data_IF_473099019866
#
_entry.id   IF_473099019866
#
_cell.length_a   1.000
_cell.length_b   1.000
_cell.length_c   1.000
_cell.angle_alpha   90.00
_cell.angle_beta   90.00
_cell.angle_gamma   90.00
#
_symmetry.space_group_name_H-M   'P 1'
#
loop_
_entity.id
_entity.type
_entity.pdbx_description
1 polymer ?
#
# COMPACT_ATOMS: atom_id res chain seq x y z
N UNK A 1 -6.57 4.35 -11.12
CA UNK A 1 -5.06 4.43 -11.17
C UNK A 1 -4.34 4.79 -9.23
N UNK A 2 -3.60 4.36 -9.24
CA UNK A 2 -2.60 4.23 -7.75
C UNK A 2 -2.40 5.84 -7.58
N UNK A 3 -3.01 6.39 -6.60
CA UNK A 3 -2.31 7.78 -6.28
C UNK A 3 -1.45 7.84 -5.13
N UNK A 4 -0.11 8.65 -5.87
CA UNK A 4 1.16 9.00 -4.91
C UNK A 4 0.68 9.72 -4.20
N UNK A 5 1.27 9.55 -2.61
CA UNK A 5 1.03 10.79 -1.51
C UNK A 5 2.61 10.58 -0.67
N UNK A 6 2.35 11.74 -0.70
CA UNK A 6 3.62 12.23 0.23
C UNK A 6 3.62 12.16 1.26
N UNK A 7 4.69 12.52 2.29
CA UNK A 7 4.43 12.98 3.71
C UNK A 7 3.30 13.55 4.32
N UNK A 8 3.21 14.71 3.77
CA UNK A 8 2.32 15.61 4.26
C UNK A 8 0.93 14.74 4.32
N UNK A 9 0.73 13.93 3.55
CA UNK A 9 -0.56 13.78 2.68
C UNK A 9 -1.12 12.53 3.87
N UNK A 10 0.00 12.02 4.06
CA UNK A 10 0.27 10.38 4.82
C UNK A 10 -0.86 9.96 5.90
N UNK A 11 -0.56 11.25 7.34
CA UNK A 11 -1.72 10.78 8.16
C UNK A 11 -3.12 10.78 7.69
N UNK A 12 -3.50 12.03 7.14
CA UNK A 12 -5.00 11.96 6.86
C UNK A 12 -5.32 10.83 5.82
N UNK A 13 -4.55 10.51 5.01
CA UNK A 13 -5.09 9.57 3.90
C UNK A 13 -5.54 7.96 4.65
N UNK A 14 -4.54 7.66 5.31
CA UNK A 14 -4.76 6.17 6.55
C UNK A 14 -5.10 6.50 7.86
N UNK A 15 -5.89 7.67 8.07
CA UNK A 15 -7.08 7.96 9.03
C UNK A 15 -8.79 7.87 8.75
N UNK A 16 -9.00 7.13 7.58
CA UNK A 16 -10.10 7.03 7.42
C UNK A 16 -10.40 6.11 8.25
N UNK A 17 -12.12 5.67 8.26
CA UNK A 17 -13.01 4.18 8.47
C UNK A 17 -12.79 3.35 8.20
N UNK A 18 -12.81 3.51 6.69
CA UNK A 18 -12.22 2.19 5.55
C UNK A 18 -10.85 1.67 5.48
N UNK A 19 -10.43 0.63 4.57
CA UNK A 19 -9.24 0.64 4.50
C UNK A 19 -8.63 1.14 3.93
N UNK A 20 -7.29 1.36 3.69
CA UNK A 20 -6.39 2.54 2.44
C UNK A 20 -5.10 1.50 2.82
N UNK A 21 -5.10 0.83 1.33
CA UNK A 21 -3.63 -0.45 1.42
C UNK A 21 -2.90 0.72 0.87
N UNK A 22 -1.44 0.91 1.56
CA UNK A 22 0.22 1.57 1.34
C UNK A 22 0.94 0.61 0.36
N UNK A 23 1.21 0.49 -0.81
CA UNK A 23 2.56 -0.05 -1.37
C UNK A 23 2.99 0.95 -1.36
N UNK A 24 4.55 0.72 -0.46
CA UNK A 24 6.00 1.19 0.15
C UNK A 24 6.31 1.07 -1.22
N UNK A 25 7.10 1.90 -1.87
CA UNK A 25 7.96 1.47 -3.37
C UNK A 25 8.92 2.62 -3.45
N UNK A 26 9.79 2.42 -4.80
CA UNK A 26 11.13 3.19 -4.86
C UNK A 26 11.14 3.15 -6.69
N UNK A 27 12.02 3.85 -7.61
CA UNK A 27 11.94 4.43 -8.83
C UNK A 27 12.88 3.23 -9.07
N UNK A 28 13.71 2.76 -8.65
CA UNK A 28 15.22 1.63 -8.26
C UNK A 28 14.07 0.45 -8.41
N UNK A 29 13.22 0.20 -8.35
CA UNK A 29 12.47 -1.04 -7.61
C UNK A 29 11.61 -1.70 -8.99
N UNK A 30 13.00 -2.91 -9.65
CA UNK A 30 11.81 -3.34 -10.69
C UNK A 30 10.54 -4.40 -10.26
N UNK A 31 11.16 -5.37 -9.16
CA UNK A 31 9.47 -5.65 -8.27
C UNK A 31 8.12 -4.89 -8.67
N UNK A 32 8.74 -3.46 -7.94
CA UNK A 32 7.80 -2.55 -7.59
C UNK A 32 6.54 -2.61 -8.73
N UNK A 33 7.21 -2.06 -9.89
CA UNK A 33 6.84 -1.44 -11.20
C UNK A 33 6.36 -3.00 -11.93
N UNK A 34 6.71 -3.87 -11.81
CA UNK A 34 6.00 -5.69 -12.41
C UNK A 34 5.04 -5.53 -11.64
N UNK A 35 4.39 -5.32 -10.60
CA UNK A 35 3.27 -5.69 -9.67
C UNK A 35 2.41 -4.53 -9.87
N UNK A 36 2.75 -3.56 -10.46
CA UNK A 36 1.72 -2.23 -10.51
C UNK A 36 0.51 -2.45 -11.18
N UNK A 37 0.76 -3.28 -13.04
CA UNK A 37 -0.45 -3.64 -13.23
C UNK A 37 -1.53 -4.49 -12.79
N UNK A 38 -1.57 -5.39 -12.46
CA UNK A 38 -1.83 -6.50 -10.99
C UNK A 38 -2.56 -5.47 -10.27
N UNK A 39 -2.07 -4.74 -9.31
CA UNK A 39 -2.66 -3.86 -8.16
C UNK A 39 -3.54 -2.93 -9.16
N UNK A 40 -3.19 -2.41 -10.20
CA UNK A 40 -4.16 -1.45 -10.35
C UNK A 40 -5.53 -2.35 -10.75
N UNK A 41 -5.65 -2.84 -11.54
CA UNK A 41 -6.84 -3.95 -11.29
C UNK A 41 -7.14 -4.08 -10.39
N UNK A 42 -6.67 -4.70 -9.59
CA UNK A 42 -7.50 -4.67 -8.27
C UNK A 42 -7.64 -3.80 -7.10
N UNK A 43 -7.26 -2.43 -7.45
CA UNK A 43 -7.37 -1.34 -6.71
C UNK A 43 -8.77 -0.81 -7.45
N UNK A 44 -8.85 -1.03 -8.66
CA UNK A 44 -10.15 -1.27 -9.52
C UNK A 44 -11.39 -1.75 -9.07
N UNK A 45 -11.30 -3.26 -8.42
CA UNK A 45 -12.24 -4.05 -7.92
C UNK A 45 -12.69 -3.62 -7.11
N UNK A 46 -11.19 -3.57 -5.99
CA UNK A 46 -11.90 -2.96 -4.61
C UNK A 46 -12.28 -1.38 -3.91
N UNK A 47 -12.11 -0.80 -5.01
CA UNK A 47 -12.46 1.04 -4.98
C UNK A 47 -14.12 0.65 -4.23
N UNK A 48 -14.69 0.06 -5.07
CA UNK A 48 -16.38 -0.22 -5.09
C UNK A 48 -16.64 -0.88 -3.32
N UNK A 49 -15.59 -0.94 -2.70
CA UNK A 49 -15.41 -1.77 -1.04
C UNK A 49 -15.20 -0.59 -0.50
N UNK A 50 -15.37 0.27 -0.88
CA UNK A 50 -14.25 1.62 -0.12
C UNK A 50 -12.88 1.07 0.40
N UNK A 51 -12.20 0.29 -0.39
CA UNK A 51 -10.85 0.43 -0.07
C UNK A 51 -9.97 1.05 -1.07
N UNK A 52 -9.04 1.87 -0.75
CA UNK A 52 -8.30 2.81 -1.43
C UNK A 52 -6.69 2.00 -1.59
N UNK A 53 -6.18 2.01 -2.41
CA UNK A 53 -4.64 1.82 -2.62
C UNK A 53 -4.01 3.67 -3.18
N UNK A 54 -2.66 3.60 -2.03
CA UNK A 54 -2.38 4.51 -2.30
C UNK A 54 -0.88 4.11 -2.51
N UNK A 55 0.21 5.01 -2.91
CA UNK A 55 1.65 4.38 -3.04
C UNK A 55 2.86 5.29 -2.36
N UNK A 56 3.53 5.18 -1.62
CA UNK A 56 4.32 5.71 -1.19
C UNK A 56 5.87 5.14 -1.68
N UNK A 57 6.88 6.32 -1.80
CA UNK A 57 7.76 6.31 -2.20
C UNK A 57 9.03 6.51 -1.18
N UNK A 58 9.83 5.76 -0.70
CA UNK A 58 10.57 5.37 0.32
C UNK A 58 11.73 6.10 0.62
N UNK A 59 12.17 6.52 -0.77
CA UNK A 59 13.26 7.87 -0.31
C UNK A 59 12.77 9.11 -0.28
N UNK A 60 11.77 9.44 -0.74
CA UNK A 60 11.12 10.97 -0.47
C UNK A 60 10.00 10.68 0.39
N UNK A 61 10.04 9.93 0.91
CA UNK A 61 9.50 10.03 2.38
C UNK A 61 9.59 8.93 3.24
N UNK A 62 11.06 9.44 3.39
CA UNK A 62 11.83 8.47 4.37
C UNK A 62 11.56 7.89 5.70
N UNK A 63 11.11 9.15 6.66
CA UNK A 63 10.34 9.35 7.95
C UNK A 63 9.31 7.83 7.69
N UNK A 64 8.46 8.11 7.06
CA UNK A 64 7.16 7.25 7.04
C UNK A 64 7.79 5.66 6.98
N UNK A 65 8.72 5.78 6.07
CA UNK A 65 9.37 4.02 5.80
C UNK A 65 9.96 3.71 7.04
N UNK A 66 11.03 4.78 7.38
CA UNK A 66 11.53 4.13 9.05
C UNK A 66 10.57 3.90 10.07
N UNK A 67 9.50 4.65 9.80
CA UNK A 67 8.53 4.56 11.52
C UNK A 67 7.72 3.15 11.05
N UNK A 68 7.44 2.64 9.62
CA UNK A 68 6.81 1.39 9.56
C UNK A 68 7.95 0.00 9.71
N UNK A 69 9.11 0.90 9.60
CA UNK A 69 10.09 -0.75 9.92
C UNK A 69 10.15 -1.29 8.22
N UNK A 70 10.33 -0.36 7.23
CA UNK A 70 9.76 -0.90 5.71
C UNK A 70 11.54 -1.03 5.11
N UNK A 71 11.59 -2.36 5.17
CA UNK A 71 13.56 -2.69 4.51
C UNK A 71 13.22 -3.01 3.43
N UNK A 72 12.49 -3.59 2.61
CA UNK A 72 12.23 -4.44 1.67
C UNK A 72 11.47 -3.59 0.42
N UNK A 73 11.19 -3.55 -0.51
CA UNK A 73 10.08 -2.78 -1.69
C UNK A 73 9.88 -3.63 -2.57
N UNK A 74 8.96 -4.26 -3.30
CA UNK A 74 7.24 -3.33 -2.65
C UNK A 74 6.86 -4.03 -1.09
N UNK A 75 6.93 -3.40 -0.52
CA UNK A 75 5.76 -3.66 0.84
C UNK A 75 4.29 -3.33 1.17
N UNK A 76 3.45 -3.84 1.38
CA UNK A 76 1.79 -3.90 1.10
C UNK A 76 1.49 -3.56 2.70
N UNK A 77 1.26 -1.88 3.49
CA UNK A 77 0.61 -2.43 4.46
C UNK A 77 -0.84 -1.69 4.72
N UNK A 78 -2.07 -2.48 5.08
CA UNK A 78 -3.50 -2.38 5.27
C UNK A 78 -3.61 -1.63 6.47
N UNK A 79 -4.22 -0.09 6.11
CA UNK A 79 -4.66 0.80 7.24
C UNK A 79 -6.01 0.83 7.73
N UNK A 80 -6.40 1.14 8.87
CA UNK A 80 -8.14 1.66 9.03
C UNK A 80 -7.72 2.52 10.63
N UNK A 81 -8.10 3.90 10.23
CA UNK A 81 -8.25 4.68 11.17
C UNK A 81 -6.80 4.91 11.89
N UNK A 82 -5.97 5.11 10.87
CA UNK A 82 -4.50 5.46 11.33
C UNK A 82 -3.52 4.14 11.65
N UNK A 83 -4.24 3.24 11.87
CA UNK A 83 -3.76 1.61 12.33
C UNK A 83 -3.24 0.68 11.32
N UNK A 84 -2.03 0.24 10.94
CA UNK A 84 -1.57 -0.82 10.84
C UNK A 84 -2.77 -2.37 11.11
N UNK A 85 -3.50 -2.50 9.80
CA UNK A 85 -4.05 -3.99 10.32
C UNK A 85 -4.06 -5.37 9.39
N UNK A 86 -3.18 -5.01 8.93
CA UNK A 86 -2.95 -5.93 8.22
C UNK A 86 -1.11 -5.89 7.01
N UNK A 87 -0.15 -6.75 6.64
CA UNK A 87 0.60 -6.46 5.85
C UNK A 87 1.05 -7.88 5.03
N UNK A 88 2.08 -7.32 3.98
CA UNK A 88 2.28 -8.32 2.93
C UNK A 88 3.93 -7.77 2.94
N UNK A 89 4.66 -8.53 3.45
CA UNK A 89 6.29 -8.22 3.36
C UNK A 89 7.32 -8.90 2.32
N UNK A 90 6.93 -10.41 2.55
CA UNK A 90 7.19 -11.18 1.50
C UNK A 90 6.75 -12.07 0.41
N UNK A 91 6.65 -13.00 -0.65
CA UNK A 91 6.20 -13.54 -1.77
C UNK A 91 5.43 -12.81 -2.04
N UNK A 92 5.78 -11.12 -2.59
CA UNK A 92 4.59 -10.56 -2.86
C UNK A 92 4.65 -10.79 -4.37
N UNK A 93 3.31 -10.85 -4.48
CA UNK A 93 2.17 -11.37 -5.65
C UNK A 93 0.81 -11.30 -5.74
N UNK A 94 -0.09 -10.83 -6.43
CA UNK A 94 -1.16 -10.98 -6.23
C UNK A 94 -2.14 -11.37 -5.96
N UNK A 95 -1.50 -12.87 -5.41
CA UNK A 95 -2.35 -13.70 -4.96
C UNK A 95 -2.56 -13.86 -3.20
N UNK A 96 -1.09 -13.74 -2.78
CA UNK A 96 -0.82 -13.30 -1.36
C UNK A 96 -1.23 -11.78 -1.35
N UNK A 97 -1.73 -10.53 -1.74
CA UNK A 97 -2.03 -9.63 -1.50
C UNK A 97 -3.44 -9.49 -1.18
N UNK A 98 -4.50 -10.71 -2.51
CA UNK A 98 -5.82 -10.75 -1.89
C UNK A 98 -6.12 -11.65 -0.89
N UNK A 99 -5.14 -12.47 -0.57
CA UNK A 99 -5.63 -13.46 0.49
C UNK A 99 -5.57 -13.01 2.18
N UNK A 100 -4.54 -11.75 1.65
CA UNK A 100 -4.03 -10.91 3.18
C UNK A 100 -4.86 -9.98 3.38
N UNK A 101 -5.50 -9.50 2.20
CA UNK A 101 -6.47 -8.11 2.68
C UNK A 101 -8.04 -8.05 2.24
N UNK A 102 -8.30 -9.62 1.79
CA UNK A 102 -9.88 -9.66 1.17
C UNK A 102 -10.37 -9.76 2.27
N UNK A 103 -10.35 -9.73 3.40
CA UNK A 103 -11.09 -10.03 5.08
C UNK A 103 -11.28 -8.16 4.96
N UNK A 104 -10.72 -7.26 4.62
CA UNK A 104 -10.84 -6.21 5.12
C UNK A 104 -11.71 -5.13 4.50
N UNK A 105 -12.01 -5.88 3.47
CA UNK A 105 -13.34 -5.18 2.34
C UNK A 105 -14.33 -6.29 2.34
#
# INVERSE_FOLDING_TARGET
MIRKIDQSDFTDTVLRDTTTIVKFEADWCQPCKQITPAVEELAKEWNEKDCEFVAVDIDASASIANHYSIQSVPTFIAFSKGLPVSEVRSNINIGNIKSSFSKLV
#
